data_IF_769081501480
#
_entry.id   IF_769081501480
#
_cell.length_a   1.000
_cell.length_b   1.000
_cell.length_c   1.000
_cell.angle_alpha   90.00
_cell.angle_beta   90.00
_cell.angle_gamma   90.00
#
_symmetry.space_group_name_H-M   'P 1'
#
loop_
_entity.id
_entity.type
_entity.pdbx_description
1 polymer ?
#
# COMPACT_ATOMS: atom_id res chain seq x y z
N UNK A 1 -4.68 14.30 -36.80
CA UNK A 1 -4.78 13.90 -35.21
C UNK A 1 -5.74 12.97 -34.96
N UNK A 2 -5.45 12.10 -35.04
CA UNK A 2 -6.09 10.00 -35.18
C UNK A 2 -6.62 10.50 -34.16
N UNK A 3 -8.25 10.12 -33.16
CA UNK A 3 -8.48 10.02 -32.24
C UNK A 3 -8.63 8.24 -31.83
N UNK A 4 -8.45 7.54 -30.99
CA UNK A 4 -8.03 6.51 -30.88
C UNK A 4 -9.78 5.89 -30.16
N UNK A 5 -10.53 5.35 -30.59
CA UNK A 5 -11.67 5.18 -29.77
C UNK A 5 -11.15 3.97 -29.52
N UNK A 6 -11.15 3.80 -27.90
CA UNK A 6 -11.29 2.44 -27.35
C UNK A 6 -13.10 1.98 -27.48
N UNK A 7 -13.07 0.92 -28.02
CA UNK A 7 -14.41 0.15 -27.77
C UNK A 7 -14.46 -0.75 -26.91
N UNK A 8 -14.89 -0.18 -25.65
CA UNK A 8 -15.77 -1.07 -24.73
C UNK A 8 -16.87 -2.18 -25.20
N UNK A 9 -15.94 -3.60 -25.49
CA UNK A 9 -17.56 -4.20 -25.74
C UNK A 9 -18.28 -4.87 -24.17
N UNK A 10 -19.52 -4.37 -23.86
CA UNK A 10 -20.22 -4.59 -22.51
C UNK A 10 -21.24 -6.35 -22.83
N UNK A 11 -20.42 -7.72 -22.66
CA UNK A 11 -21.40 -8.27 -22.90
C UNK A 11 -22.20 -8.40 -21.88
N UNK A 12 -23.79 -8.35 -22.76
CA UNK A 12 -24.64 -8.92 -21.94
C UNK A 12 -24.75 -10.46 -22.07
N UNK A 13 -24.88 -10.98 -20.74
CA UNK A 13 -24.56 -12.62 -20.39
C UNK A 13 -26.55 -12.72 -19.27
N UNK A 14 -27.53 -13.12 -19.96
CA UNK A 14 -28.57 -13.73 -19.67
C UNK A 14 -28.26 -15.15 -19.12
N UNK A 15 -28.45 -15.36 -17.86
CA UNK A 15 -29.00 -16.08 -17.29
C UNK A 15 -28.67 -17.56 -17.63
N UNK A 16 -27.51 -18.52 -16.41
CA UNK A 16 -27.51 -19.92 -16.31
C UNK A 16 -27.52 -19.45 -15.21
N UNK A 17 -27.61 -20.62 -14.38
CA UNK A 17 -27.01 -20.86 -13.07
C UNK A 17 -25.94 -21.92 -12.93
N UNK A 18 -25.31 -21.43 -11.66
CA UNK A 18 -23.39 -21.64 -11.66
C UNK A 18 -22.91 -20.92 -10.83
N UNK A 19 -22.45 -20.21 -9.94
CA UNK A 19 -21.51 -19.26 -10.08
C UNK A 19 -20.54 -20.26 -9.35
N UNK A 20 -19.53 -19.78 -10.20
CA UNK A 20 -17.90 -20.85 -9.49
C UNK A 20 -17.77 -20.14 -8.21
N UNK A 21 -17.24 -20.93 -7.30
CA UNK A 21 -16.15 -21.09 -5.90
C UNK A 21 -14.97 -20.76 -5.98
N UNK A 22 -14.54 -19.94 -6.00
CA UNK A 22 -12.93 -19.53 -5.92
C UNK A 22 -12.45 -19.35 -4.41
N UNK A 23 -11.83 -20.86 -4.04
CA UNK A 23 -11.53 -20.35 -2.50
C UNK A 23 -12.22 -20.10 -1.23
N UNK A 24 -13.64 -21.01 -1.73
CA UNK A 24 -14.33 -21.12 -0.47
C UNK A 24 -15.28 -19.70 0.22
N UNK A 25 -15.29 -18.06 -0.86
CA UNK A 25 -16.07 -17.34 -1.04
C UNK A 25 -16.69 -16.99 -1.98
N UNK A 26 -18.22 -16.75 -1.74
CA UNK A 26 -18.96 -16.19 -3.22
C UNK A 26 -18.73 -15.38 -3.68
N UNK A 27 -18.75 -14.50 -5.13
CA UNK A 27 -18.88 -13.36 -5.39
C UNK A 27 -20.04 -12.67 -5.00
N UNK A 28 -20.97 -13.44 -4.54
CA UNK A 28 -21.78 -12.70 -3.29
C UNK A 28 -21.58 -12.08 -1.87
N UNK A 29 -20.95 -12.76 -1.76
CA UNK A 29 -20.64 -12.43 -0.32
C UNK A 29 -19.10 -11.10 -0.19
N UNK A 30 -18.38 -11.13 -1.41
CA UNK A 30 -17.78 -9.79 -2.02
C UNK A 30 -18.53 -8.87 -2.26
N UNK A 31 -19.64 -9.01 -3.00
CA UNK A 31 -20.68 -8.02 -3.15
C UNK A 31 -21.76 -7.58 -1.54
N UNK A 32 -21.50 -7.84 -0.80
CA UNK A 32 -22.44 -7.84 0.49
C UNK A 32 -22.00 -6.74 1.49
N UNK A 33 -21.30 -6.37 1.20
CA UNK A 33 -20.14 -5.21 2.27
C UNK A 33 -20.86 -3.83 1.74
N UNK A 34 -22.42 -3.74 1.52
CA UNK A 34 -22.83 -2.65 1.43
C UNK A 34 -22.23 -1.50 1.90
N UNK A 35 -21.43 -1.00 2.55
CA UNK A 35 -20.75 -0.09 3.29
C UNK A 35 -19.56 0.07 3.32
N UNK A 36 -18.50 -0.86 1.94
CA UNK A 36 -16.67 0.36 1.57
C UNK A 36 -17.29 1.11 0.53
N UNK A 37 -16.75 2.20 0.79
CA UNK A 37 -16.31 3.29 0.17
C UNK A 37 -14.76 4.01 -0.13
N UNK A 38 -14.48 4.14 -1.22
CA UNK A 38 -13.36 4.24 -2.06
C UNK A 38 -13.74 6.27 -1.91
N UNK A 39 -12.47 6.31 -0.94
CA UNK A 39 -12.41 7.95 -0.44
C UNK A 39 -11.27 8.25 -1.29
N UNK A 40 -10.12 7.42 -1.50
CA UNK A 40 -9.20 8.15 -2.36
C UNK A 40 -8.57 7.09 -3.05
N UNK A 41 -8.10 7.69 -4.64
CA UNK A 41 -7.46 6.72 -5.59
C UNK A 41 -6.60 7.57 -6.05
N UNK A 42 -5.37 6.81 -7.08
CA UNK A 42 -4.21 7.35 -7.29
C UNK A 42 -3.07 6.52 -8.50
N UNK A 43 -2.79 7.28 -8.97
CA UNK A 43 -1.79 6.38 -10.18
C UNK A 43 -0.01 7.16 -9.51
N UNK A 44 0.42 6.15 -9.36
CA UNK A 44 1.81 6.78 -8.64
C UNK A 44 2.92 6.18 -10.06
N UNK A 45 3.95 7.22 -10.27
CA UNK A 45 5.12 7.03 -11.27
C UNK A 45 6.23 6.80 -10.78
N UNK A 46 7.23 5.42 -10.85
CA UNK A 46 8.33 5.36 -10.23
C UNK A 46 8.99 6.11 -10.87
N UNK A 47 10.33 7.10 -10.53
CA UNK A 47 10.95 7.85 -10.90
C UNK A 47 12.43 7.36 -11.08
N UNK A 48 12.87 6.15 -10.24
CA UNK A 48 14.30 5.87 -11.05
C UNK A 48 13.97 4.49 -11.44
N UNK A 49 13.17 4.18 -12.08
CA UNK A 49 13.12 3.01 -13.01
C UNK A 49 11.53 3.03 -13.86
N UNK A 50 10.89 2.07 -14.18
CA UNK A 50 10.40 1.54 -15.23
C UNK A 50 9.39 0.49 -13.94
N UNK A 51 8.14 1.93 -13.62
CA UNK A 51 6.67 1.73 -12.66
C UNK A 51 5.86 1.91 -12.61
N UNK A 52 4.53 2.21 -12.16
CA UNK A 52 3.29 2.59 -12.36
C UNK A 52 2.66 1.46 -10.81
N UNK A 53 2.14 2.26 -9.79
CA UNK A 53 1.33 2.04 -9.20
C UNK A 53 -0.30 2.14 -9.46
N UNK A 54 -1.03 1.69 -9.26
CA UNK A 54 -2.45 1.79 -9.05
C UNK A 54 -2.81 1.36 -7.43
N UNK A 55 -3.77 2.74 -7.02
CA UNK A 55 -4.22 2.27 -5.32
C UNK A 55 -4.98 2.90 -5.23
N UNK A 56 -5.78 2.91 -3.98
CA UNK A 56 -7.15 3.09 -3.84
C UNK A 56 -6.92 2.76 -1.95
N UNK A 57 -7.37 3.85 -1.56
CA UNK A 57 -7.62 4.08 -0.09
C UNK A 57 -9.36 3.96 -0.15
N UNK A 58 -9.62 2.73 0.75
CA UNK A 58 -11.00 2.56 0.76
C UNK A 58 -11.51 2.32 2.47
N UNK A 59 -12.71 2.98 2.98
CA UNK A 59 -13.12 3.14 4.29
C UNK A 59 -14.07 2.08 4.44
N UNK A 60 -13.71 1.26 5.61
CA UNK A 60 -15.63 0.17 5.81
C UNK A 60 -16.19 0.96 6.97
N UNK A 61 -17.37 -0.09 7.59
CA UNK A 61 -17.51 0.35 8.77
C UNK A 61 -16.64 0.19 9.84
N UNK A 62 -15.46 -0.44 9.78
CA UNK A 62 -14.80 -0.65 11.01
C UNK A 62 -13.22 -0.71 10.43
N UNK A 63 -13.16 -0.76 9.08
CA UNK A 63 -11.23 -0.80 8.65
C UNK A 63 -11.18 0.48 7.88
N UNK A 64 -10.26 0.74 8.05
CA UNK A 64 -9.33 1.14 6.26
C UNK A 64 -8.92 0.11 5.99
N UNK A 65 -8.51 0.41 4.53
CA UNK A 65 -8.02 -0.79 3.27
C UNK A 65 -6.96 0.12 2.57
N UNK A 66 -5.95 -0.29 2.25
CA UNK A 66 -4.93 0.26 1.54
C UNK A 66 -4.80 -0.64 0.47
N UNK A 67 -5.20 -0.71 -0.83
CA UNK A 67 -5.02 -1.61 -1.95
C UNK A 67 -4.10 -1.27 -3.12
N UNK A 68 -3.07 -1.86 -3.80
CA UNK A 68 -2.78 -1.21 -4.77
C UNK A 68 -2.37 -2.65 -5.69
N UNK A 69 -1.81 -2.02 -6.73
CA UNK A 69 -0.90 -3.07 -8.25
C UNK A 69 0.05 -2.46 -8.64
N UNK A 70 0.77 -2.83 -8.57
CA UNK A 70 2.03 -2.55 -9.23
C UNK A 70 2.59 -3.01 -10.30
N UNK A 71 2.80 -2.18 -11.37
CA UNK A 71 3.73 -3.22 -12.27
C UNK A 71 5.09 -2.47 -12.68
N UNK A 72 6.28 -3.05 -12.63
CA UNK A 72 7.28 -2.74 -12.87
C UNK A 72 8.36 -3.89 -13.10
N UNK A 73 9.93 -3.41 -13.34
CA UNK A 73 10.53 -4.70 -13.30
C UNK A 73 11.11 -5.14 -11.77
N UNK A 74 11.80 -6.42 -11.58
CA UNK A 74 12.41 -6.71 -10.92
C UNK A 74 13.40 -7.51 -11.58
N UNK A 75 14.62 -7.31 -11.40
CA UNK A 75 15.93 -7.41 -11.79
C UNK A 75 16.14 -7.79 -13.17
N UNK A 76 15.26 -6.84 -14.24
CA UNK A 76 15.42 -6.59 -15.19
C UNK A 76 13.86 -7.10 -16.08
N UNK A 77 13.42 -8.30 -15.18
CA UNK A 77 12.15 -8.99 -15.77
C UNK A 77 10.88 -8.12 -15.58
N UNK A 78 9.68 -8.43 -15.77
CA UNK A 78 8.32 -7.80 -15.83
C UNK A 78 7.49 -8.10 -14.61
N UNK A 79 7.43 -7.59 -13.62
CA UNK A 79 6.87 -8.09 -12.34
C UNK A 79 5.61 -7.32 -12.29
N UNK A 80 4.04 -8.01 -11.86
CA UNK A 80 3.49 -7.41 -11.11
C UNK A 80 3.18 -7.78 -9.81
N UNK A 81 3.10 -6.86 -8.86
CA UNK A 81 2.94 -6.88 -7.43
C UNK A 81 1.72 -6.08 -6.83
N UNK A 82 0.77 -7.24 -6.00
CA UNK A 82 -0.83 -6.46 -5.29
C UNK A 82 -0.50 -7.10 -3.90
N UNK A 83 -1.44 -5.86 -3.46
CA UNK A 83 -1.44 -5.76 -1.68
C UNK A 83 -2.53 -5.06 -1.92
N UNK A 84 -3.05 -5.63 -0.13
CA UNK A 84 -4.23 -5.24 0.60
C UNK A 84 -3.65 -5.50 1.86
N UNK A 85 -4.18 -4.28 2.69
CA UNK A 85 -3.40 -3.85 4.15
C UNK A 85 -5.02 -3.54 4.60
N UNK A 86 -5.40 -4.14 5.65
CA UNK A 86 -6.36 -3.46 6.63
C UNK A 86 -5.44 -3.11 8.34
N UNK A 87 -6.17 -1.98 8.16
CA UNK A 87 -6.00 -1.18 9.78
C UNK A 87 -7.03 -0.96 10.31
N UNK A 88 -7.00 -0.67 11.44
CA UNK A 88 -8.09 -0.09 12.55
C UNK A 88 -8.49 0.94 12.20
N UNK A 89 -9.32 1.85 12.94
CA UNK A 89 -9.93 3.15 12.89
C UNK A 89 -8.53 4.56 12.88
N UNK A 90 -7.84 4.11 13.64
CA UNK A 90 -6.33 4.71 13.86
C UNK A 90 -5.18 4.59 13.21
N UNK A 91 -5.49 3.60 12.26
CA UNK A 91 -4.38 3.31 10.87
C UNK A 91 -2.88 2.39 11.75
N UNK A 92 -3.38 1.81 12.44
CA UNK A 92 -2.64 0.83 12.73
C UNK A 92 -3.05 -1.05 12.07
N UNK A 93 -2.01 -1.40 12.19
CA UNK A 93 -2.01 -2.17 10.99
C UNK A 93 -2.27 -3.54 11.72
N UNK A 94 -3.61 -4.15 10.87
CA UNK A 94 -4.19 -5.50 11.33
C UNK A 94 -3.42 -6.53 10.29
N UNK A 95 -3.55 -6.43 9.50
CA UNK A 95 -3.14 -7.35 8.52
C UNK A 95 -2.85 -7.10 7.43
N UNK A 96 -2.01 -7.73 6.40
CA UNK A 96 -1.65 -7.91 4.94
C UNK A 96 -1.48 -9.11 4.23
N UNK A 97 -2.13 -8.76 2.67
CA UNK A 97 -1.99 -9.77 1.28
C UNK A 97 -0.88 -9.31 0.86
N UNK A 98 0.04 -9.99 0.30
CA UNK A 98 1.07 -9.44 -1.09
C UNK A 98 0.87 -10.66 -1.59
N UNK A 99 1.29 -10.14 -3.13
CA UNK A 99 1.53 -11.11 -3.95
C UNK A 99 2.33 -10.90 -5.04
N UNK A 100 3.29 -11.47 -5.29
CA UNK A 100 4.09 -10.87 -6.59
C UNK A 100 4.58 -12.09 -7.63
N UNK A 101 3.93 -11.96 -9.06
CA UNK A 101 4.30 -12.67 -9.70
C UNK A 101 5.74 -11.88 -10.84
N UNK A 102 6.21 -12.46 -11.08
CA UNK A 102 7.58 -12.12 -11.80
C UNK A 102 7.82 -13.92 -12.63
N UNK A 103 8.99 -13.38 -13.70
CA UNK A 103 9.83 -14.30 -14.22
C UNK A 103 9.79 -16.00 -13.27
N UNK A 104 9.99 -15.87 -12.02
CA UNK A 104 9.97 -16.92 -11.16
C UNK A 104 8.92 -17.51 -10.72
N UNK A 105 7.68 -17.45 -11.08
CA UNK A 105 6.27 -17.50 -10.83
C UNK A 105 5.53 -16.50 -9.87
N UNK A 106 4.04 -17.00 -9.09
CA UNK A 106 3.60 -16.57 -8.39
C UNK A 106 4.56 -16.72 -6.09
N UNK A 107 4.59 -15.35 -5.81
CA UNK A 107 5.27 -15.68 -4.36
C UNK A 107 4.10 -14.81 -3.84
N UNK A 108 3.46 -15.24 -2.20
CA UNK A 108 2.73 -14.36 -1.50
C UNK A 108 3.30 -14.63 -0.36
N UNK A 109 2.27 -13.54 0.41
CA UNK A 109 3.29 -13.00 1.65
C UNK A 109 1.79 -12.47 2.57
N UNK A 110 1.26 -13.29 3.69
CA UNK A 110 0.45 -12.99 4.21
C UNK A 110 1.19 -12.66 5.70
N UNK A 111 0.20 -11.79 6.20
CA UNK A 111 1.06 -10.53 7.35
C UNK A 111 -0.14 -10.80 8.52
N UNK A 112 0.19 -10.84 9.83
CA UNK A 112 -1.22 -10.08 10.68
C UNK A 112 -0.15 -9.88 11.71
N UNK A 113 -0.85 -8.75 12.67
CA UNK A 113 -0.18 -8.14 13.68
C UNK A 113 -1.33 -7.74 14.76
N UNK A 114 -1.05 -8.39 15.97
CA UNK A 114 -1.62 -8.79 17.07
C UNK A 114 -1.21 -8.31 18.71
N UNK A 115 -1.63 -7.46 18.86
CA UNK A 115 -1.15 -7.15 20.30
C UNK A 115 0.43 -6.81 20.82
N UNK A 116 0.96 -5.94 19.11
CA UNK A 116 2.36 -5.94 19.20
C UNK A 116 3.26 -6.79 19.01
N UNK A 117 2.34 -7.97 18.38
CA UNK A 117 2.89 -9.38 17.84
C UNK A 117 2.63 -9.31 16.68
N UNK A 118 4.10 -9.52 15.55
CA UNK A 118 3.66 -9.84 14.30
C UNK A 118 4.18 -11.24 13.25
N UNK A 119 3.14 -11.75 12.71
CA UNK A 119 2.69 -13.07 11.93
C UNK A 119 3.24 -12.80 10.51
N UNK A 120 4.55 -13.83 10.09
CA UNK A 120 4.72 -14.22 8.41
C UNK A 120 3.97 -15.49 8.26
N UNK A 121 3.34 -15.74 7.49
CA UNK A 121 2.60 -17.10 6.71
C UNK A 121 2.20 -17.73 8.28
N UNK A 122 2.07 -16.97 9.12
CA UNK A 122 1.36 -17.84 10.61
C UNK A 122 2.20 -18.27 11.01
N UNK A 123 3.58 -17.90 11.20
CA UNK A 123 4.73 -17.91 11.58
C UNK A 123 5.21 -16.67 12.69
N UNK A 124 5.43 -16.49 14.04
CA UNK A 124 5.58 -15.45 14.79
C UNK A 124 7.08 -14.83 13.97
N UNK A 125 7.08 -13.37 13.87
CA UNK A 125 8.39 -13.35 13.22
C UNK A 125 8.88 -11.97 14.48
N UNK A 126 9.91 -12.84 15.15
CA UNK A 126 10.22 -11.93 16.95
C UNK A 126 10.85 -10.60 16.46
N UNK A 127 11.22 -10.61 15.21
CA UNK A 127 12.46 -9.50 14.74
C UNK A 127 11.78 -8.05 14.73
N UNK A 128 10.32 -8.40 14.61
CA UNK A 128 9.53 -7.16 14.14
C UNK A 128 8.32 -7.02 15.27
N UNK A 129 8.36 -7.85 16.32
CA UNK A 129 7.59 -7.50 17.11
C UNK A 129 7.57 -5.59 18.27
N UNK A 130 6.84 -5.67 18.33
CA UNK A 130 6.68 -3.72 19.05
C UNK A 130 6.58 -3.14 17.53
N UNK A 131 6.65 -3.41 16.19
CA UNK A 131 6.72 -2.82 14.72
C UNK A 131 5.05 -2.02 15.21
N UNK A 132 4.69 -0.72 14.55
CA UNK A 132 3.41 -0.23 14.91
C UNK A 132 2.89 -0.08 13.52
N UNK A 133 3.52 -0.35 12.31
CA UNK A 133 2.81 0.11 10.93
C UNK A 133 3.77 -0.54 10.04
N UNK A 134 2.99 -1.59 8.76
CA UNK A 134 3.89 -1.89 7.88
C UNK A 134 4.03 -0.86 7.15
N UNK A 135 5.47 -1.00 6.63
CA UNK A 135 6.39 -0.06 5.11
C UNK A 135 6.30 -1.52 4.36
N UNK A 136 5.53 -0.68 3.21
CA UNK A 136 6.01 -1.47 1.46
C UNK A 136 7.02 -0.35 0.91
N UNK A 137 8.58 -1.52 1.29
CA UNK A 137 9.23 -0.80 0.82
C UNK A 137 9.91 -0.25 -1.10
N UNK A 138 8.62 -0.55 -1.28
CA UNK A 138 8.54 -0.27 -2.62
C UNK A 138 6.94 0.60 -3.58
N UNK A 139 6.31 1.18 -2.41
CA UNK A 139 5.05 1.36 -2.72
C UNK A 139 5.44 2.98 -1.63
N UNK A 140 4.98 4.16 -2.11
CA UNK A 140 4.12 5.51 -1.33
C UNK A 140 3.39 5.03 -0.19
N UNK A 141 2.10 4.08 -0.32
CA UNK A 141 0.66 4.03 0.25
C UNK A 141 1.00 3.84 1.70
N UNK A 142 1.87 3.26 2.27
CA UNK A 142 2.18 2.84 3.31
C UNK A 142 3.14 4.30 4.20
N UNK A 143 3.46 4.96 3.66
CA UNK A 143 3.96 6.16 4.82
C UNK A 143 2.40 6.85 4.77
N UNK A 144 1.66 7.00 4.49
CA UNK A 144 0.29 7.15 5.19
C UNK A 144 0.02 6.77 6.24
N UNK A 145 -0.12 5.38 6.80
CA UNK A 145 -0.12 5.18 7.92
C UNK A 145 0.40 5.54 9.23
N UNK A 146 1.92 5.82 8.79
CA UNK A 146 2.09 6.70 10.26
C UNK A 146 1.96 8.40 10.10
N UNK A 147 1.77 9.23 8.89
CA UNK A 147 1.17 10.09 9.11
C UNK A 147 -0.09 10.81 9.69
N UNK A 148 -1.07 9.42 8.70
CA UNK A 148 -2.33 9.44 9.39
C UNK A 148 -2.96 9.31 11.14
N UNK A 149 -1.55 8.44 11.72
CA UNK A 149 -1.94 8.24 13.12
C UNK A 149 -0.90 8.51 13.72
N UNK A 150 0.16 9.71 13.53
CA UNK A 150 0.56 10.49 14.58
C UNK A 150 0.05 11.61 14.53
N UNK A 151 -0.63 11.86 13.61
CA UNK A 151 -0.89 13.64 13.18
C UNK A 151 -0.05 14.64 14.09
N UNK A 152 1.03 14.41 14.22
CA UNK A 152 2.41 15.73 14.21
C UNK A 152 1.68 16.79 14.01
N UNK A 153 2.02 17.87 14.83
CA UNK A 153 1.68 19.12 14.49
C UNK A 153 3.26 19.72 13.20
N UNK A 154 3.05 20.70 12.99
CA UNK A 154 4.10 21.48 12.66
C UNK A 154 5.73 21.90 13.31
N UNK A 155 6.48 21.12 12.61
CA UNK A 155 8.03 21.00 13.96
C UNK A 155 7.70 20.36 14.34
N UNK A 156 6.66 19.46 15.07
CA UNK A 156 6.79 17.73 15.35
C UNK A 156 7.34 16.95 15.14
N UNK A 157 8.40 16.34 15.55
CA UNK A 157 8.68 14.94 15.17
C UNK A 157 8.08 13.40 16.22
N UNK A 158 8.12 12.38 15.39
CA UNK A 158 7.45 11.57 15.70
C UNK A 158 8.36 10.80 16.60
N UNK A 159 9.82 11.12 17.02
CA UNK A 159 10.70 10.46 17.32
C UNK A 159 11.31 9.27 16.58
N UNK A 160 12.04 8.09 16.43
CA UNK A 160 12.28 7.12 16.30
C UNK A 160 11.04 5.68 16.78
N UNK A 161 10.61 5.30 15.78
CA UNK A 161 9.31 4.31 16.00
C UNK A 161 10.14 2.97 14.91
N UNK A 162 9.66 1.69 15.11
CA UNK A 162 10.10 0.82 14.10
C UNK A 162 8.78 0.45 13.29
N UNK A 163 9.06 0.33 12.32
CA UNK A 163 8.02 -0.62 11.45
C UNK A 163 8.31 -1.66 10.78
N UNK A 164 7.20 -2.87 10.79
CA UNK A 164 7.31 -3.84 9.98
C UNK A 164 7.54 -3.85 8.14
N UNK A 165 9.18 -3.64 7.76
CA UNK A 165 9.48 -2.96 6.72
C UNK A 165 8.87 -4.47 5.90
N UNK A 166 8.68 -4.93 4.60
CA UNK A 166 8.47 -5.64 3.71
C UNK A 166 9.67 -5.61 2.76
N UNK A 167 10.42 -6.02 2.61
CA UNK A 167 11.45 -5.64 1.16
C UNK A 167 10.94 -6.55 -0.40
N UNK A 168 11.42 -5.62 -1.29
CA UNK A 168 11.11 -6.11 -2.46
C UNK A 168 12.62 -6.75 -3.31
N UNK A 169 12.39 -7.49 -4.30
CA UNK A 169 11.45 -8.47 -4.49
C UNK A 169 11.15 -9.97 -3.64
N UNK A 170 12.20 -9.72 -2.29
CA UNK A 170 12.06 -11.00 -1.60
C UNK A 170 11.01 -11.53 -0.59
N UNK A 171 9.62 -10.27 -0.64
CA UNK A 171 8.96 -10.49 -0.06
C UNK A 171 9.13 -10.72 1.56
N UNK A 172 10.30 -10.66 2.07
CA UNK A 172 10.53 -10.45 3.45
C UNK A 172 10.23 -10.06 4.34
N UNK A 173 9.67 -9.94 5.97
CA UNK A 173 9.66 -8.74 6.94
C UNK A 173 10.98 -8.70 7.86
N UNK A 174 10.95 -7.05 7.41
CA UNK A 174 12.81 -7.18 8.68
C UNK A 174 11.89 -5.59 9.26
N UNK A 175 12.63 -5.18 10.53
CA UNK A 175 12.71 -4.06 11.29
C UNK A 175 13.25 -3.06 10.49
N UNK A 176 12.48 -2.06 10.01
CA UNK A 176 12.75 -0.11 9.84
C UNK A 176 12.62 0.51 10.44
N UNK A 177 13.89 0.93 11.46
CA UNK A 177 13.66 2.31 12.54
C UNK A 177 13.29 3.44 11.07
N UNK A 178 12.21 3.79 11.44
CA UNK A 178 12.09 5.50 10.49
C UNK A 178 11.07 6.55 11.61
N UNK A 179 11.90 7.53 10.82
CA UNK A 179 11.31 8.83 12.06
C UNK A 179 10.46 9.81 10.90
N UNK A 180 9.49 10.67 11.61
CA UNK A 180 8.86 11.77 10.41
C UNK A 180 8.78 13.16 11.27
N UNK A 181 8.92 13.97 10.29
CA UNK A 181 9.08 15.40 10.80
C UNK A 181 8.07 16.14 10.29
N UNK A 182 7.39 17.11 11.01
CA UNK A 182 6.15 17.66 10.04
C UNK A 182 6.81 19.20 9.56
N UNK A 183 7.29 19.49 8.42
CA UNK A 183 7.50 20.69 8.12
C UNK A 183 6.75 22.09 8.01
N UNK A 184 5.49 21.25 7.34
CA UNK A 184 4.40 22.53 6.88
C UNK A 184 3.25 21.64 6.92
N UNK A 185 2.32 21.91 6.32
CA UNK A 185 0.97 21.76 6.35
C UNK A 185 0.44 20.16 5.43
N UNK A 186 1.50 20.03 4.23
CA UNK A 186 1.88 18.71 3.72
C UNK A 186 2.93 18.40 3.46
N UNK A 187 3.65 18.90 3.87
CA UNK A 187 5.31 18.43 4.24
C UNK A 187 5.93 17.74 5.04
N UNK A 188 6.31 16.31 4.71
CA UNK A 188 7.19 15.73 5.69
C UNK A 188 8.48 15.62 5.28
N UNK A 189 9.60 15.82 6.27
CA UNK A 189 10.63 14.83 6.25
C UNK A 189 10.77 13.54 6.62
N UNK A 190 10.70 12.27 6.07
CA UNK A 190 10.83 11.14 6.37
C UNK A 190 12.51 10.68 6.82
N UNK A 191 13.02 9.67 7.30
CA UNK A 191 13.87 9.31 7.75
C UNK A 191 14.21 7.83 8.51
N UNK A 192 15.31 7.20 7.75
CA UNK A 192 15.07 6.17 8.09
C UNK A 192 16.30 5.22 8.84
N UNK A 193 16.60 4.16 9.41
CA UNK A 193 18.34 3.69 9.40
C UNK A 193 19.47 4.78 10.53
N UNK A 194 18.54 5.58 11.16
CA UNK A 194 19.17 6.36 11.84
C UNK A 194 19.66 7.55 11.24
N UNK A 195 18.55 7.67 10.14
CA UNK A 195 19.16 9.20 9.11
C UNK A 195 20.04 8.96 8.23
N UNK A 196 20.30 7.53 7.78
CA UNK A 196 21.41 6.99 6.42
C UNK A 196 20.32 6.77 5.31
N UNK A 197 19.52 6.75 5.17
CA UNK A 197 17.90 7.19 4.56
C UNK A 197 16.74 8.85 4.74
N UNK A 198 17.17 9.78 4.04
CA UNK A 198 16.38 11.08 3.73
C UNK A 198 15.72 10.99 2.46
N UNK A 199 14.16 11.71 2.63
CA UNK A 199 13.73 12.22 1.64
C UNK A 199 12.59 13.05 2.11
N UNK A 200 12.12 14.41 1.01
CA UNK A 200 11.08 14.99 1.41
C UNK A 200 9.81 14.25 1.06
N UNK A 201 8.65 14.49 1.43
CA UNK A 201 7.21 13.87 1.40
C UNK A 201 6.31 15.04 1.59
N UNK A 202 6.14 14.98 0.32
CA UNK A 202 4.22 15.91 0.02
C UNK A 202 3.18 15.55 0.00
N UNK A 203 2.41 15.53 0.90
CA UNK A 203 0.85 14.64 0.37
C UNK A 203 -0.49 15.65 0.73
N UNK A 204 -1.57 15.04 0.22
CA UNK A 204 -2.88 15.82 0.16
C UNK A 204 -3.14 15.67 0.95
N UNK A 205 -4.70 16.29 0.96
CA UNK A 205 -5.75 16.59 2.23
C UNK A 205 -5.78 15.11 2.40
N UNK A 206 -6.00 14.51 1.96
CA UNK A 206 -6.21 12.95 2.78
C UNK A 206 -4.88 12.61 2.89
N UNK A 207 -3.77 13.17 3.39
CA UNK A 207 -2.69 12.74 3.77
C UNK A 207 -1.86 11.29 2.71
N UNK A 208 -2.13 11.43 1.53
CA UNK A 208 -1.87 10.75 0.70
C UNK A 208 -0.57 11.26 -0.18
N UNK A 209 0.70 10.30 -0.31
CA UNK A 209 1.52 10.95 -0.99
C UNK A 209 1.23 10.99 -2.47
N UNK A 210 1.65 12.63 -2.78
CA UNK A 210 1.66 13.42 -4.03
C UNK A 210 2.87 13.35 -4.73
N UNK A 211 4.64 13.23 -3.68
CA UNK A 211 5.73 13.93 -4.38
C UNK A 211 6.29 12.96 -2.79
N UNK A 212 7.24 11.93 -3.43
CA UNK A 212 8.24 11.26 -2.69
C UNK A 212 9.48 11.77 -3.12
N UNK A 213 10.17 12.89 -3.05
CA UNK A 213 11.26 13.55 -3.67
C UNK A 213 12.18 12.11 -4.36
N UNK A 214 12.45 12.11 -5.02
CA UNK A 214 13.22 11.17 -6.33
C UNK A 214 12.97 9.87 -6.37
N UNK A 215 11.77 9.43 -6.12
CA UNK A 215 11.39 7.97 -5.77
C UNK A 215 9.64 7.61 -6.46
N UNK A 216 8.52 8.67 -6.05
CA UNK A 216 7.77 8.85 -6.76
C UNK A 216 6.78 9.86 -6.53
N UNK A 217 6.03 9.93 -8.35
CA UNK A 217 5.34 10.51 -8.24
C UNK A 217 3.93 10.39 -8.29
N UNK A 218 3.03 11.07 -8.09
CA UNK A 218 1.35 11.03 -8.43
C UNK A 218 1.29 11.64 -9.81
N UNK A 219 0.78 10.73 -10.57
CA UNK A 219 0.57 11.14 -12.34
C UNK A 219 -0.97 12.02 -11.65
N UNK A 220 -1.49 13.19 -11.86
CA UNK A 220 -2.07 14.08 -12.23
C UNK A 220 -3.30 13.67 -13.04
N UNK A 221 -4.13 13.04 -13.60
CA UNK A 221 -5.26 13.15 -14.56
C UNK A 221 -5.33 14.25 -14.85
N UNK A 222 -4.51 15.07 -16.08
CA UNK A 222 -5.08 16.25 -16.41
C UNK A 222 -6.87 16.51 -17.24
N UNK A 223 -7.34 17.05 -16.19
CA UNK A 223 -8.77 17.33 -16.73
C UNK A 223 -8.65 17.93 -18.36
#
# INVERSE_FOLDING_TARGET
>A
MSKVKILVAVVNHSKTSGCPRVDGVTIAEYAMNSHSQIVSSGLWRWLQGTGLERFELVRTADDWIFRGTILTLAADTAAEAKYEIFCDRSFHTKSASISLLDSNGERRLKIEAQNGRWFENGRENQAVNGATDIDLGWSPSTNTLPIKRLKLKIGESSGEFVAAWVRFPELTLQPLPQEYLRLADRQYRYSSRGGAFVASLTVDDDDLITDYEGFWLRVNSTR
#
